data_IF_294323491646
#
_entry.id   IF_294323491646
#
_cell.length_a   1.000
_cell.length_b   1.000
_cell.length_c   1.000
_cell.angle_alpha   90.00
_cell.angle_beta   90.00
_cell.angle_gamma   90.00
#
_symmetry.space_group_name_H-M   'P 1'
#
loop_
_entity.id
_entity.type
_entity.pdbx_description
1 polymer ?
#
# COMPACT_ATOMS: atom_id res chain seq x y z
N UNK A 1 17.54 -41.69 -20.50
CA UNK A 1 16.91 -41.13 -19.13
C UNK A 1 17.83 -40.90 -17.86
N UNK A 2 18.84 -40.39 -17.83
CA UNK A 2 20.27 -40.50 -16.66
C UNK A 2 19.63 -40.03 -15.19
N UNK A 3 19.24 -39.28 -15.41
CA UNK A 3 18.83 -38.45 -13.82
C UNK A 3 18.64 -39.34 -12.85
N UNK A 4 17.43 -39.69 -12.77
CA UNK A 4 16.57 -41.02 -11.64
C UNK A 4 18.07 -42.11 -11.41
N UNK A 5 18.74 -42.63 -12.65
CA UNK A 5 19.75 -43.69 -12.19
C UNK A 5 20.43 -43.17 -11.58
N UNK A 6 20.89 -42.00 -11.58
CA UNK A 6 22.56 -40.99 -10.70
C UNK A 6 22.19 -40.59 -9.10
N UNK A 7 20.77 -40.41 -9.09
CA UNK A 7 20.26 -40.19 -7.58
C UNK A 7 19.85 -41.69 -6.94
N UNK A 8 19.65 -42.79 -7.69
CA UNK A 8 19.94 -43.85 -7.10
C UNK A 8 21.30 -44.51 -7.07
N UNK A 9 21.95 -44.27 -8.01
CA UNK A 9 23.41 -44.17 -7.44
C UNK A 9 23.90 -43.95 -6.18
N UNK A 10 23.72 -42.46 -6.18
CA UNK A 10 24.38 -41.92 -5.63
C UNK A 10 23.53 -41.62 -3.69
N UNK A 11 22.94 -42.77 -3.45
CA UNK A 11 21.98 -42.49 -2.25
C UNK A 11 22.36 -41.97 -1.19
N UNK A 12 23.12 -42.48 -0.51
CA UNK A 12 24.12 -40.77 0.28
C UNK A 12 23.87 -39.40 -0.20
N UNK A 13 23.92 -39.38 -1.30
CA UNK A 13 24.08 -37.89 -1.03
C UNK A 13 23.01 -37.14 -1.46
N UNK A 14 21.98 -38.08 -2.19
CA UNK A 14 20.09 -37.54 -2.26
C UNK A 14 19.38 -37.67 -0.96
N UNK A 15 19.65 -38.85 -0.08
CA UNK A 15 19.25 -38.49 1.53
C UNK A 15 19.85 -37.55 2.12
N UNK A 16 21.04 -36.76 1.95
CA UNK A 16 21.54 -35.64 2.43
C UNK A 16 20.99 -34.48 2.37
N UNK A 17 20.21 -34.52 0.75
CA UNK A 17 19.79 -33.20 0.21
C UNK A 17 18.33 -33.33 0.65
N UNK A 18 17.69 -34.75 0.73
CA UNK A 18 16.16 -34.64 1.24
C UNK A 18 16.42 -34.06 3.15
N UNK A 19 17.63 -34.52 3.51
CA UNK A 19 16.99 -34.37 4.68
C UNK A 19 17.44 -32.54 5.05
N UNK A 20 18.24 -32.01 4.48
CA UNK A 20 18.88 -30.70 4.16
C UNK A 20 17.62 -29.71 3.43
N UNK A 21 16.73 -30.67 2.59
CA UNK A 21 15.29 -29.52 2.09
C UNK A 21 14.54 -29.85 3.44
N UNK A 22 14.52 -31.39 4.08
CA UNK A 22 13.30 -30.98 5.28
C UNK A 22 13.56 -30.04 6.52
N UNK A 23 15.11 -29.93 6.78
CA UNK A 23 14.90 -28.91 7.91
C UNK A 23 14.95 -27.67 7.42
N UNK A 24 15.38 -26.99 5.78
CA UNK A 24 14.99 -25.51 5.58
C UNK A 24 13.51 -25.71 5.38
N UNK A 25 12.67 -26.89 5.10
CA UNK A 25 11.12 -26.44 5.37
C UNK A 25 10.62 -26.49 6.34
N UNK A 26 10.70 -27.09 7.09
CA UNK A 26 10.68 -27.05 9.00
C UNK A 26 10.84 -25.54 9.31
N UNK A 27 12.65 -25.35 9.51
CA UNK A 27 13.17 -23.54 9.69
C UNK A 27 12.12 -22.84 9.21
N UNK A 28 11.31 -22.99 7.68
CA UNK A 28 11.20 -21.58 6.87
C UNK A 28 9.48 -21.94 7.55
N UNK A 29 9.03 -23.05 8.12
CA UNK A 29 7.45 -22.93 8.14
C UNK A 29 7.05 -22.14 9.72
N UNK A 30 8.43 -22.41 10.76
CA UNK A 30 8.58 -21.71 11.95
C UNK A 30 8.56 -20.52 12.09
N UNK A 31 9.50 -19.67 10.67
CA UNK A 31 9.85 -18.60 10.48
C UNK A 31 8.92 -17.66 9.89
N UNK A 32 8.23 -18.54 8.88
CA UNK A 32 7.04 -17.55 8.25
C UNK A 32 6.51 -16.58 9.28
N UNK A 33 6.42 -15.34 9.11
CA UNK A 33 5.11 -14.82 9.93
C UNK A 33 3.53 -14.69 9.34
N UNK A 34 3.20 -14.74 10.25
CA UNK A 34 1.42 -15.17 10.04
C UNK A 34 0.43 -13.83 9.96
N UNK A 35 0.10 -13.48 9.50
CA UNK A 35 -1.05 -12.31 9.70
C UNK A 35 -2.84 -13.20 9.97
N UNK A 36 -3.34 -12.50 10.33
CA UNK A 36 -4.57 -13.08 10.40
C UNK A 36 -5.24 -12.33 9.17
N UNK A 37 -5.10 -11.30 8.75
CA UNK A 37 -5.64 -10.47 7.59
C UNK A 37 -4.86 -10.27 6.90
N UNK A 38 -4.60 -10.17 5.39
CA UNK A 38 -3.37 -9.31 4.51
C UNK A 38 -3.78 -8.09 4.68
N UNK A 39 -2.29 -7.57 4.70
CA UNK A 39 -2.14 -6.21 4.85
C UNK A 39 -2.89 -5.99 3.10
N UNK A 40 -3.78 -4.67 3.41
CA UNK A 40 -4.23 -4.38 1.82
C UNK A 40 -3.39 -2.81 2.01
N UNK A 41 -3.10 -2.16 1.52
CA UNK A 41 -2.16 -0.90 1.35
C UNK A 41 -3.36 -0.21 0.64
N UNK A 42 -3.92 0.47 0.91
CA UNK A 42 -4.78 1.32 0.28
C UNK A 42 -4.34 2.53 0.56
N UNK A 43 -3.22 3.46 -0.48
CA UNK A 43 -2.63 4.43 -0.82
C UNK A 43 -3.62 5.66 -0.60
N UNK A 44 -3.76 6.52 0.88
CA UNK A 44 -4.81 7.29 1.00
C UNK A 44 -3.78 8.56 1.49
N UNK A 45 -4.52 9.69 1.19
CA UNK A 45 -3.10 11.15 1.31
C UNK A 45 -4.26 11.96 1.99
N UNK A 46 -4.03 12.47 2.76
CA UNK A 46 -4.92 13.79 3.94
C UNK A 46 -3.89 15.03 3.63
N UNK A 47 -5.07 15.97 3.26
CA UNK A 47 -5.00 17.51 3.29
C UNK A 47 -5.43 18.10 4.01
N UNK A 48 -5.25 18.81 5.01
CA UNK A 48 -5.43 19.72 5.70
C UNK A 48 -5.41 21.33 5.86
N UNK A 49 -6.44 21.87 5.28
CA UNK A 49 -6.25 23.28 5.30
C UNK A 49 -7.22 23.79 6.39
N UNK A 50 -6.61 24.92 7.00
CA UNK A 50 -7.15 25.80 8.14
C UNK A 50 -7.11 27.01 7.67
N UNK A 51 -8.10 27.41 7.68
CA UNK A 51 -8.88 28.56 7.53
C UNK A 51 -9.79 29.26 8.95
N UNK A 52 -8.70 29.55 9.81
CA UNK A 52 -10.09 30.22 11.06
C UNK A 52 -10.20 31.23 10.70
N UNK A 53 -12.12 31.36 11.26
CA UNK A 53 -13.27 32.62 11.37
C UNK A 53 -13.88 32.66 10.11
N UNK A 54 -13.69 31.44 8.98
CA UNK A 54 -14.81 31.32 7.77
C UNK A 54 -15.81 30.78 7.42
N UNK A 55 -16.56 30.74 7.74
CA UNK A 55 -18.19 29.96 7.48
C UNK A 55 -17.76 28.84 6.63
N UNK A 56 -18.03 27.70 6.91
CA UNK A 56 -18.03 26.34 6.03
C UNK A 56 -18.23 26.37 4.57
N UNK A 57 -19.17 27.63 4.25
CA UNK A 57 -19.52 27.88 2.89
C UNK A 57 -18.31 28.74 2.08
N UNK A 58 -17.90 29.72 3.04
CA UNK A 58 -16.80 29.94 2.41
C UNK A 58 -15.55 29.10 2.67
N UNK A 59 -15.13 28.42 3.25
CA UNK A 59 -14.14 27.45 3.16
C UNK A 59 -14.09 26.38 2.09
N UNK A 60 -15.44 26.03 2.11
CA UNK A 60 -15.68 25.21 0.80
C UNK A 60 -15.38 25.59 -0.93
N UNK A 61 -15.54 27.42 -1.34
CA UNK A 61 -15.29 27.56 -2.45
C UNK A 61 -14.30 28.15 -2.14
N UNK A 62 -13.48 28.64 -1.32
CA UNK A 62 -12.67 29.13 -1.35
C UNK A 62 -10.94 28.44 -1.46
N UNK A 63 -11.63 27.47 -0.77
CA UNK A 63 -10.10 26.29 -0.25
C UNK A 63 -10.52 25.29 -0.58
N UNK A 64 -11.49 24.38 -0.60
CA UNK A 64 -12.04 23.09 -0.93
C UNK A 64 -11.64 23.04 -2.13
N UNK A 65 -12.88 23.69 -3.17
CA UNK A 65 -13.32 23.92 -4.51
C UNK A 65 -11.78 23.84 -5.61
N UNK A 66 -10.34 24.75 -5.05
CA UNK A 66 -9.42 24.81 -5.67
C UNK A 66 -8.57 23.35 -5.48
N UNK A 67 -8.47 23.07 -4.10
CA UNK A 67 -8.21 21.99 -3.91
C UNK A 67 -8.48 20.62 -4.54
N UNK A 68 -9.52 20.51 -5.09
CA UNK A 68 -10.39 19.44 -5.47
C UNK A 68 -10.46 19.31 -7.04
N UNK A 69 -9.80 20.66 -7.25
CA UNK A 69 -9.70 20.60 -8.78
C UNK A 69 -8.22 20.87 -9.21
N UNK A 70 -7.43 20.89 -8.49
CA UNK A 70 -6.20 20.47 -8.34
C UNK A 70 -5.52 19.36 -8.08
N UNK A 71 -6.68 18.68 -7.62
CA UNK A 71 -6.05 17.22 -7.09
C UNK A 71 -6.97 15.96 -7.89
N UNK A 72 -7.73 16.56 -8.75
CA UNK A 72 -8.64 15.81 -10.00
C UNK A 72 -7.78 15.92 -10.99
N UNK A 73 -7.10 16.75 -11.23
CA UNK A 73 -6.13 16.74 -12.31
C UNK A 73 -4.97 15.77 -12.38
N UNK A 74 -4.67 15.08 -11.14
CA UNK A 74 -3.84 13.76 -10.84
C UNK A 74 -4.50 12.41 -11.28
N UNK A 75 -3.94 11.40 -12.26
CA UNK A 75 -3.81 10.40 -12.27
C UNK A 75 -4.02 9.32 -11.00
N UNK A 76 -5.07 8.03 -11.52
CA UNK A 76 -5.26 7.35 -10.34
C UNK A 76 -5.92 7.41 -9.37
N UNK A 77 -7.18 8.70 -8.91
CA UNK A 77 -7.48 8.68 -8.27
C UNK A 77 -9.13 7.93 -8.20
N UNK A 78 -9.27 6.96 -7.15
CA UNK A 78 -10.38 6.24 -6.79
C UNK A 78 -11.30 7.03 -5.87
N UNK A 79 -11.59 7.82 -5.13
CA UNK A 79 -12.54 8.44 -4.53
C UNK A 79 -11.89 9.79 -3.33
N UNK A 80 -12.80 10.89 -3.86
CA UNK A 80 -12.16 12.22 -2.77
C UNK A 80 -13.12 12.36 -1.74
N UNK A 81 -12.92 12.34 -0.68
CA UNK A 81 -13.94 13.16 0.50
C UNK A 81 -13.20 13.83 1.25
N UNK A 82 -14.46 15.27 0.82
CA UNK A 82 -13.89 16.36 1.93
C UNK A 82 -14.69 16.43 3.09
N UNK A 83 -14.52 16.55 4.59
CA UNK A 83 -15.09 17.05 5.79
C UNK A 83 -14.91 18.37 5.81
N UNK A 84 -15.78 19.33 6.10
CA UNK A 84 -15.55 20.78 6.75
C UNK A 84 -16.44 20.60 7.68
N UNK A 85 -15.21 21.37 8.86
CA UNK A 85 -15.80 22.15 10.05
C UNK A 85 -15.14 23.33 10.17
N UNK A 86 -15.99 24.69 11.17
CA UNK A 86 -15.75 25.91 11.67
C UNK A 86 -14.31 25.94 11.58
N UNK A 87 -13.19 26.56 10.00
CA UNK A 87 -12.66 27.10 10.04
C UNK A 87 -10.96 26.31 9.90
N UNK A 88 -11.97 24.69 9.29
CA UNK A 88 -10.85 23.93 9.11
C UNK A 88 -11.50 22.95 7.88
N UNK A 89 -10.52 22.62 6.94
CA UNK A 89 -11.03 21.10 5.95
C UNK A 89 -10.10 20.40 6.37
N UNK A 90 -10.47 19.14 6.04
CA UNK A 90 -9.38 17.81 5.84
C UNK A 90 -9.84 16.76 4.67
N UNK A 91 -9.18 16.87 3.17
CA UNK A 91 -9.62 16.08 2.51
C UNK A 91 -8.85 15.03 2.26
N UNK A 92 -9.96 13.71 2.30
CA UNK A 92 -9.09 12.92 1.68
C UNK A 92 -9.47 12.54 0.56
N UNK A 93 -8.22 11.86 0.43
CA UNK A 93 -7.59 11.41 -1.35
C UNK A 93 -7.40 9.45 -1.31
N UNK A 94 -8.18 9.13 -1.94
CA UNK A 94 -7.77 7.86 -2.15
C UNK A 94 -7.39 7.39 -3.64
N UNK A 95 -5.91 6.92 -3.53
CA UNK A 95 -5.87 6.83 -4.94
C UNK A 95 -5.61 4.77 -5.31
N UNK A 96 -5.90 4.42 -6.70
CA UNK A 96 -6.10 3.09 -7.54
C UNK A 96 -4.97 1.90 -6.58
N UNK A 97 -5.75 0.78 -6.45
CA UNK A 97 -4.31 -0.03 -5.81
C UNK A 97 -3.52 -0.49 -6.74
N UNK A 98 -1.99 -0.48 -6.17
CA UNK A 98 -0.71 -0.70 -6.75
C UNK A 98 0.07 0.64 -6.85
N UNK A 99 -0.41 2.07 -6.80
CA UNK A 99 0.60 2.80 -6.77
C UNK A 99 1.17 3.32 -5.78
N UNK A 100 2.39 3.54 -5.80
CA UNK A 100 3.72 3.94 -4.53
C UNK A 100 2.88 5.01 -3.69
N UNK A 101 2.49 5.29 -2.88
CA UNK A 101 2.02 6.43 -1.97
C UNK A 101 3.15 7.40 -1.98
N UNK A 102 4.73 7.07 -1.72
CA UNK A 102 5.30 8.27 -1.69
C UNK A 102 5.44 9.04 -3.01
N UNK A 103 5.44 8.25 -3.84
CA UNK A 103 5.82 9.08 -5.65
C UNK A 103 4.28 9.83 -5.62
N UNK A 104 2.87 9.29 -4.94
CA UNK A 104 1.68 10.09 -5.08
C UNK A 104 2.02 11.21 -4.39
N UNK A 105 2.43 11.21 -2.86
CA UNK A 105 2.30 12.32 -1.87
C UNK A 105 3.56 13.49 -2.58
N UNK A 106 4.59 13.06 -3.30
CA UNK A 106 5.40 13.94 -3.99
C UNK A 106 4.26 14.65 -5.48
N UNK A 107 3.86 14.14 -5.71
CA UNK A 107 2.73 15.04 -7.14
C UNK A 107 1.61 15.92 -6.41
N UNK A 108 1.18 15.00 -5.21
CA UNK A 108 0.18 16.24 -4.24
C UNK A 108 0.51 17.60 -4.02
N UNK A 109 2.12 17.47 -3.34
CA UNK A 109 2.61 18.52 -3.21
C UNK A 109 3.85 19.51 -3.81
N UNK A 110 3.14 19.28 -4.90
CA UNK A 110 4.16 20.18 -6.10
C UNK A 110 3.02 20.84 -6.95
#
# INVERSE_FOLDING_TARGET
>A
MSIPKLAIHNHQITLIVFVLLLVLGLNSLLQMPKLEDPVVEIPSIFVVAIYPGANPQDVESQVVDPIEEAVNELDDIGELTTTIRDGVSVTEVEFEFGVDPDDKLEEVQR
#
